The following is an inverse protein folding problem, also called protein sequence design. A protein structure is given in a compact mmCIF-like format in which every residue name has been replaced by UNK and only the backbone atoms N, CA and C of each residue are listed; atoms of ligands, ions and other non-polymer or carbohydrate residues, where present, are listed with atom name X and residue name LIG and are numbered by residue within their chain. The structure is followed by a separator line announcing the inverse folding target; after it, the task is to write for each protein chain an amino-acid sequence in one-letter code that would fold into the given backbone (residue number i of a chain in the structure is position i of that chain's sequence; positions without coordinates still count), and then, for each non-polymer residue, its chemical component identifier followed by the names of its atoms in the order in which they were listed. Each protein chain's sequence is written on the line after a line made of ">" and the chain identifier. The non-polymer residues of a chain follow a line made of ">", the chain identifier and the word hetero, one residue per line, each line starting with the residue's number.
data_IF_997482723593
#
_entry.id   IF_997482723593
#
_cell.length_a   1.000
_cell.length_b   1.000
_cell.length_c   1.000
_cell.angle_alpha   90.00
_cell.angle_beta   90.00
_cell.angle_gamma   90.00
#
_symmetry.space_group_name_H-M   'P 1'
#
loop_
_entity.id
_entity.type
_entity.pdbx_description
1 polymer ?
#
# COMPACT_ATOMS: atom_id res chain seq x y z
N UNK A 1 -7.85 24.76 -12.11
CA UNK A 1 -6.99 23.64 -12.03
C UNK A 1 -7.33 22.21 -11.46
N UNK A 2 -7.50 21.17 -12.24
CA UNK A 2 -7.87 20.09 -12.86
C UNK A 2 -7.81 19.24 -11.39
N UNK A 3 -8.67 19.14 -10.77
CA UNK A 3 -9.09 18.35 -9.57
C UNK A 3 -9.08 16.97 -9.86
N UNK A 4 -8.93 16.70 -10.53
CA UNK A 4 -9.10 15.02 -10.97
C UNK A 4 -8.13 14.34 -11.99
N UNK A 5 -6.46 14.57 -11.77
CA UNK A 5 -5.18 13.72 -12.30
C UNK A 5 -4.95 12.69 -12.14
N UNK A 6 -5.99 11.70 -12.68
CA UNK A 6 -5.11 10.23 -12.34
C UNK A 6 -3.77 10.04 -12.43
N UNK A 7 -2.96 10.57 -12.72
CA UNK A 7 -1.45 11.04 -12.60
C UNK A 7 -0.95 10.80 -10.72
N UNK A 8 -1.98 11.32 -10.10
CA UNK A 8 -1.77 11.59 -8.35
C UNK A 8 -2.19 10.48 -8.02
N UNK A 9 -2.84 9.82 -8.29
CA UNK A 9 -3.53 8.23 -7.87
C UNK A 9 -2.01 7.35 -8.54
N UNK A 10 -1.69 7.42 -9.53
CA UNK A 10 -0.57 6.76 -9.89
C UNK A 10 1.17 7.15 -9.33
N UNK A 11 0.96 8.65 -8.97
CA UNK A 11 2.11 8.34 -7.80
C UNK A 11 1.79 8.24 -6.66
N UNK A 12 0.50 8.19 -6.03
CA UNK A 12 0.41 7.28 -5.09
C UNK A 12 0.65 6.30 -4.73
N UNK A 13 0.25 5.11 -6.08
CA UNK A 13 0.75 3.97 -6.09
C UNK A 13 1.87 3.51 -6.25
N UNK A 14 3.00 4.48 -6.44
CA UNK A 14 4.06 4.28 -7.05
C UNK A 14 5.02 4.08 -5.85
N UNK A 15 4.59 5.34 -4.69
CA UNK A 15 5.30 5.40 -3.47
C UNK A 15 4.68 4.33 -2.53
N UNK A 16 3.59 4.57 -2.36
CA UNK A 16 2.93 2.96 -2.35
C UNK A 16 4.16 1.77 -2.04
N UNK A 17 4.11 1.24 -3.53
CA UNK A 17 5.01 0.13 -4.38
C UNK A 17 6.05 0.18 -3.63
N UNK A 18 6.66 1.17 -3.64
CA UNK A 18 8.32 1.38 -3.54
C UNK A 18 8.18 1.66 -1.87
N UNK A 19 7.62 2.02 -1.25
CA UNK A 19 7.47 2.29 0.48
C UNK A 19 7.64 0.71 0.98
N UNK A 20 6.95 0.06 0.22
CA UNK A 20 6.25 -1.84 0.74
C UNK A 20 7.62 -2.40 0.43
N UNK A 21 7.94 -2.11 -1.34
CA UNK A 21 8.42 -3.16 -1.52
C UNK A 21 10.21 -3.03 -1.26
N UNK A 22 10.77 -1.58 -1.36
CA UNK A 22 11.99 -1.19 -1.13
C UNK A 22 12.94 -2.37 0.49
N UNK A 23 11.73 -2.84 1.80
CA UNK A 23 12.22 -3.31 2.36
C UNK A 23 12.23 -4.77 1.95
N UNK A 24 10.80 -4.85 1.82
CA UNK A 24 10.60 -6.50 1.36
C UNK A 24 11.81 -6.92 0.03
N UNK A 25 12.07 -6.27 -0.56
CA UNK A 25 13.39 -6.26 -1.86
C UNK A 25 14.66 -7.13 -1.34
N UNK A 26 15.34 -6.01 -0.19
CA UNK A 26 16.15 -6.21 0.37
C UNK A 26 16.40 -7.11 1.57
N UNK A 27 15.54 -8.10 2.08
CA UNK A 27 15.43 -8.82 2.71
C UNK A 27 16.08 -10.23 2.22
N UNK A 28 17.01 -11.03 3.02
CA UNK A 28 17.42 -12.08 2.37
C UNK A 28 16.30 -12.84 2.79
N UNK A 29 16.34 -14.18 1.56
CA UNK A 29 15.15 -15.11 1.40
C UNK A 29 14.71 -15.95 2.47
N UNK A 30 15.84 -16.60 3.21
CA UNK A 30 15.86 -17.25 4.81
C UNK A 30 15.59 -16.14 6.01
N UNK A 31 15.00 -15.45 5.84
CA UNK A 31 14.94 -15.09 7.32
C UNK A 31 13.53 -14.23 6.91
N UNK A 32 12.92 -14.35 5.71
CA UNK A 32 11.60 -13.50 5.40
C UNK A 32 9.79 -14.39 5.39
N UNK A 33 10.00 -14.80 6.64
CA UNK A 33 8.32 -15.49 6.99
C UNK A 33 7.64 -14.39 6.66
N UNK A 34 6.64 -14.01 6.40
CA UNK A 34 5.61 -13.64 6.16
C UNK A 34 5.01 -14.21 7.76
N UNK A 35 4.75 -13.27 8.28
CA UNK A 35 3.80 -11.65 8.23
C UNK A 35 5.37 -10.58 8.87
N UNK A 36 6.43 -11.14 9.74
CA UNK A 36 7.35 -10.38 10.21
C UNK A 36 7.78 -9.32 9.06
N UNK A 37 8.18 -9.34 8.15
CA UNK A 37 8.87 -8.39 7.07
C UNK A 37 7.87 -7.26 6.93
N UNK A 38 6.45 -7.64 6.50
CA UNK A 38 5.42 -6.75 6.52
C UNK A 38 5.41 -6.03 7.35
N UNK A 39 5.53 -6.34 8.93
CA UNK A 39 5.25 -5.64 10.11
C UNK A 39 6.55 -4.39 10.21
N UNK A 40 6.28 -3.01 9.58
CA UNK A 40 7.51 -2.27 9.87
C UNK A 40 7.46 -1.34 9.04
N UNK A 41 8.40 -0.55 8.41
CA UNK A 41 8.06 0.87 7.51
C UNK A 41 7.45 0.68 6.37
N UNK A 42 7.27 -0.47 5.74
CA UNK A 42 6.52 -0.81 4.76
C UNK A 42 4.68 -0.36 4.76
N UNK A 43 4.44 -1.00 5.96
CA UNK A 43 2.76 -1.17 6.29
C UNK A 43 2.76 0.73 6.94
N UNK A 44 3.85 1.09 7.06
CA UNK A 44 3.34 2.53 7.65
C UNK A 44 3.09 3.39 6.39
N UNK A 45 4.27 2.90 5.42
CA UNK A 45 4.10 3.63 4.01
C UNK A 45 2.74 3.56 3.20
N UNK A 46 2.23 2.41 3.59
CA UNK A 46 0.36 2.37 3.20
C UNK A 46 -0.50 2.99 3.74
N UNK A 47 -0.06 3.12 5.05
CA UNK A 47 -1.30 4.42 6.14
C UNK A 47 -1.00 5.37 5.28
N UNK A 48 -0.31 6.33 5.57
CA UNK A 48 0.50 7.51 5.84
C UNK A 48 0.04 7.46 4.01
N UNK A 49 0.40 7.15 3.10
CA UNK A 49 -0.03 7.23 1.58
C UNK A 49 -1.36 7.07 1.17
N UNK A 50 -2.32 6.01 1.65
CA UNK A 50 -3.40 5.82 1.71
C UNK A 50 -4.25 7.41 1.98
N UNK A 51 -3.68 7.61 3.53
CA UNK A 51 -3.99 8.99 4.30
C UNK A 51 -3.91 10.08 3.53
N UNK A 52 -2.87 10.25 3.15
CA UNK A 52 -2.30 11.31 2.50
C UNK A 52 -3.24 11.64 1.52
N UNK A 53 -3.66 10.40 -0.30
CA UNK A 53 -3.95 10.67 -1.00
C UNK A 53 -5.80 10.73 -0.72
N UNK A 54 -6.39 10.26 0.54
CA UNK A 54 -7.15 10.79 0.42
C UNK A 54 -7.63 12.15 1.54
N UNK A 55 -6.61 12.80 2.00
CA UNK A 55 -6.98 14.10 3.11
C UNK A 55 -6.72 15.06 1.28
N UNK A 56 -6.00 14.69 0.38
CA UNK A 56 -6.18 15.58 -1.01
C UNK A 56 -7.10 15.69 -1.35
N UNK A 57 -8.15 14.85 -1.58
CA UNK A 57 -9.40 15.00 -1.74
C UNK A 57 -9.38 14.15 -3.45
N UNK A 58 -8.44 13.47 -3.50
CA UNK A 58 -7.98 12.96 -5.21
C UNK A 58 -8.68 12.33 -5.40
N UNK A 59 -10.07 11.63 -4.96
CA UNK A 59 -10.84 10.73 -5.23
C UNK A 59 -11.97 9.58 -4.50
N UNK A 60 -12.65 8.93 -5.03
CA UNK A 60 -13.50 8.46 -4.31
C UNK A 60 -12.55 6.87 -3.06
N UNK A 61 -13.59 6.80 -2.16
CA UNK A 61 -13.00 5.66 -1.24
C UNK A 61 -12.46 4.99 -1.25
N UNK A 62 -13.79 3.84 -1.85
CA UNK A 62 -13.11 2.39 -2.32
C UNK A 62 -12.36 2.38 -3.08
N UNK A 63 -12.17 3.19 -4.88
CA UNK A 63 -11.30 2.69 -5.18
C UNK A 63 -9.55 3.33 -5.02
N UNK A 64 -9.49 4.39 -3.95
CA UNK A 64 -8.26 4.75 -3.75
C UNK A 64 -7.95 3.45 -3.01
N UNK A 65 -8.54 2.74 -1.44
CA UNK A 65 -8.48 1.74 -0.95
C UNK A 65 -7.81 0.82 -1.37
N UNK A 66 -8.23 0.50 -2.64
CA UNK A 66 -7.96 -0.84 -3.81
C UNK A 66 -7.21 -0.79 -4.47
N UNK A 67 -6.11 0.47 -4.82
CA UNK A 67 -5.33 0.62 -5.43
C UNK A 67 -4.37 0.74 -4.44
N UNK A 68 -3.99 1.58 -3.49
CA UNK A 68 -2.96 2.00 -2.92
C UNK A 68 -3.06 0.24 -2.00
N UNK A 69 -4.06 -0.72 -1.71
CA UNK A 69 -4.19 -2.06 -1.02
C UNK A 69 -3.65 -3.11 -2.24
N UNK A 70 -3.70 -2.92 -3.51
CA UNK A 70 -2.87 -3.17 -4.69
C UNK A 70 -1.56 -3.13 -4.40
N UNK A 71 -0.36 -2.21 -3.83
CA UNK A 71 0.28 -2.39 -3.67
C UNK A 71 1.37 -3.35 -3.04
N UNK A 72 0.60 -4.05 -1.89
CA UNK A 72 1.39 -5.04 -1.78
C UNK A 72 1.47 -6.22 -2.30
N UNK A 73 0.11 -6.67 -3.08
CA UNK A 73 0.51 -8.10 -3.61
C UNK A 73 1.41 -7.92 -5.06
N UNK A 74 1.51 -6.38 -5.44
CA UNK A 74 2.20 -6.11 -6.73
C UNK A 74 3.80 -6.32 -6.26
N UNK A 75 4.73 -5.68 -4.99
CA UNK A 75 5.17 -6.12 -4.87
C UNK A 75 6.20 -7.14 -4.44
N UNK A 76 4.70 -8.05 -4.00
CA UNK A 76 5.33 -9.31 -3.89
C UNK A 76 5.66 -10.09 -5.33
N UNK A 77 4.76 -9.94 -6.20
CA UNK A 77 5.05 -10.46 -7.77
C UNK A 77 6.17 -9.78 -8.44
N UNK A 78 6.50 -8.78 -8.10
CA UNK A 78 7.77 -7.90 -8.34
C UNK A 78 8.88 -8.91 -8.08
N UNK A 79 8.72 -9.60 -6.72
CA UNK A 79 10.25 -10.33 -6.00
C UNK A 79 10.08 -11.53 -6.67
N UNK A 80 8.63 -11.83 -6.78
CA UNK A 80 8.47 -13.61 -7.64
C UNK A 80 9.55 -13.72 -9.03
N UNK A 81 8.81 -12.20 -9.94
CA UNK A 81 9.23 -11.97 -11.22
C UNK A 81 11.21 -11.51 -11.34
N UNK A 82 11.61 -11.05 -10.56
CA UNK A 82 12.69 -10.40 -10.28
C UNK A 82 13.58 -11.25 -9.58
N UNK A 83 13.08 -11.92 -8.43
CA UNK A 83 14.06 -13.67 -7.80
C UNK A 83 14.82 -14.36 -9.09
N UNK A 84 15.08 -15.12 -8.46
CA UNK A 84 15.49 -16.55 -9.28
C UNK A 84 14.32 -17.14 -9.14
N UNK A 85 13.61 -17.62 -9.98
CA UNK A 85 12.61 -18.72 -10.09
C UNK A 85 12.80 -20.34 -10.05
N UNK A 86 14.17 -20.47 -9.65
CA UNK A 86 14.73 -21.88 -9.17
C UNK A 86 14.27 -22.12 -7.70
N UNK A 87 13.68 -21.26 -7.35
CA UNK A 87 13.70 -21.05 -5.65
C UNK A 87 12.39 -21.14 -5.10
N UNK A 88 11.34 -20.92 -6.10
CA UNK A 88 9.75 -20.71 -5.78
C UNK A 88 8.99 -21.19 -4.99
N UNK A 89 9.24 -21.39 -3.84
CA UNK A 89 8.36 -21.75 -2.45
C UNK A 89 7.10 -22.05 -2.75
N UNK A 90 6.86 -23.42 -2.94
CA UNK A 90 5.15 -23.80 -2.72
C UNK A 90 3.79 -22.78 -2.07
N UNK A 91 4.60 -22.48 -0.95
CA UNK A 91 4.13 -21.41 -0.33
C UNK A 91 3.44 -19.74 -0.65
N UNK A 92 4.20 -19.86 -2.10
CA UNK A 92 3.52 -18.10 -2.40
C UNK A 92 2.09 -17.77 -2.76
N UNK A 93 1.03 -18.26 -2.67
CA UNK A 93 -0.13 -18.36 -2.78
C UNK A 93 -0.76 -17.29 -1.55
N UNK A 94 0.17 -18.29 -0.48
CA UNK A 94 -0.04 -17.94 1.30
C UNK A 94 0.39 -16.77 1.59
N UNK A 95 1.65 -16.37 0.89
CA UNK A 95 1.97 -14.88 0.92
C UNK A 95 1.52 -13.98 -0.05
N UNK A 96 1.08 -14.22 -0.80
CA UNK A 96 -0.26 -13.25 -2.10
C UNK A 96 -1.37 -12.95 -0.78
N UNK A 97 -1.98 -13.88 -0.45
CA UNK A 97 -3.32 -13.79 0.20
C UNK A 97 -2.76 -12.76 1.62
N UNK A 98 -1.64 -12.98 2.44
CA UNK A 98 -1.41 -12.13 3.68
C UNK A 98 -1.01 -10.90 2.98
N UNK A 99 -0.21 -10.94 1.98
CA UNK A 99 0.12 -9.57 1.39
C UNK A 99 -1.19 -8.57 1.25
N UNK A 100 -2.12 -9.04 0.34
CA UNK A 100 -3.29 -8.58 0.37
C UNK A 100 -4.52 -7.97 1.27
N UNK A 101 -4.33 -9.14 2.26
CA UNK A 101 -5.33 -9.14 3.30
C UNK A 101 -4.40 -8.16 4.39
N UNK A 102 -3.02 -7.84 4.38
CA UNK A 102 -2.18 -6.91 5.26
C UNK A 102 -2.83 -5.51 4.41
N UNK A 103 -2.69 -5.11 3.24
CA UNK A 103 -1.99 -4.38 2.27
C UNK A 103 -3.65 -3.58 2.24
N UNK A 104 -5.15 -4.23 2.26
CA UNK A 104 -6.52 -3.86 2.59
C UNK A 104 -6.71 -3.58 3.80
N UNK A 105 -6.13 -4.16 5.32
CA UNK A 105 -6.35 -3.70 6.34
C UNK A 105 -5.26 -2.25 6.30
N UNK A 106 -4.46 -2.00 6.07
CA UNK A 106 -3.49 -0.74 5.94
C UNK A 106 -3.99 0.24 5.42
N UNK A 107 -4.92 0.15 4.10
CA UNK A 107 -5.35 1.21 3.06
C UNK A 107 -6.64 1.54 3.77
N UNK A 108 -7.24 0.64 4.04
CA UNK A 108 -8.61 0.93 5.10
C UNK A 108 -8.22 1.48 6.36
N UNK A 109 -7.36 1.66 7.22
CA UNK A 109 -6.74 2.26 8.08
C UNK A 109 -6.73 4.09 7.73
N UNK A 110 -5.37 4.06 6.65
CA UNK A 110 -4.97 5.07 6.15
C UNK A 110 -6.16 5.92 5.62
N UNK A 111 -7.12 5.24 5.04
CA UNK A 111 -7.95 5.93 4.13
C UNK A 111 -9.17 6.36 5.14
N UNK A 112 -9.21 5.92 6.23
CA UNK A 112 -10.58 6.13 7.35
C UNK A 112 -9.94 7.71 7.91
N UNK A 113 -8.51 7.12 8.50
CA UNK A 113 -7.71 8.72 8.82
C UNK A 113 -7.94 9.78 8.36
N UNK A 114 -7.82 9.72 6.87
CA UNK A 114 -7.36 10.52 6.06
C UNK A 114 -9.18 11.53 5.73
N UNK A 115 -10.25 10.45 5.70
CA UNK A 115 -10.94 10.96 5.55
C UNK A 115 -11.74 11.53 6.90
N UNK A 116 -10.95 11.54 8.23
CA UNK A 116 -11.75 11.95 9.01
C UNK A 116 -11.20 13.56 8.85
N UNK A 117 -9.96 13.40 8.79
CA UNK A 117 -9.09 14.81 8.52
C UNK A 117 -9.92 15.74 7.71
N UNK A 118 -10.79 15.08 6.60
CA UNK A 118 -11.59 15.86 5.52
C UNK A 118 -12.72 16.08 6.14
N UNK A 119 -13.37 15.95 7.11
CA UNK A 119 -14.67 16.42 7.53
C UNK A 119 -14.33 16.95 8.88
N UNK A 120 -12.80 17.17 9.71
CA UNK A 120 -12.64 18.15 10.24
C UNK A 120 -12.31 19.58 9.57
N UNK A 121 -11.64 19.33 8.64
CA UNK A 121 -11.35 20.57 7.49
C UNK A 121 -12.45 21.77 7.25
N UNK A 122 -13.51 20.61 7.02
CA UNK A 122 -15.52 21.58 6.80
C UNK A 122 -15.62 21.90 8.06
N UNK A 123 -15.31 21.65 9.14
CA UNK A 123 -16.14 22.41 10.21
C UNK A 123 -15.35 23.89 10.99
N UNK A 124 -14.72 24.29 10.12
CA UNK A 124 -13.76 25.21 10.65
C UNK A 124 -14.80 26.76 10.27
N UNK A 125 -15.51 27.05 11.50
CA UNK A 125 -16.33 28.09 11.66
C UNK A 125 -15.30 29.21 10.84
N UNK A 126 -15.97 30.17 10.17
CA UNK A 126 -15.55 31.31 9.79
C UNK A 126 -15.87 32.64 10.40
#
# INVERSE_FOLDING_TARGET
>A
MTRNSRIWWLVGFLIALVGVGFPYWRAPSAMTALPGAFYGPGLAALVVVAMMLRAFGTGRFVPLVLLVAAAAPTAVILRMLVGDSAGMPVSWPRELLIASAIGLAASLAGTLIGSLFLLRSSRRPQ
#
